data_IF_812257728314
#
_entry.id   IF_812257728314
#
_cell.length_a   1.000
_cell.length_b   1.000
_cell.length_c   1.000
_cell.angle_alpha   90.00
_cell.angle_beta   90.00
_cell.angle_gamma   90.00
#
_symmetry.space_group_name_H-M   'P 1'
#
loop_
_entity.id
_entity.type
_entity.pdbx_description
1 polymer ?
#
# COMPACT_ATOMS: atom_id res chain seq x y z
N UNK A 1 42.32 -61.94 -1.82
CA UNK A 1 41.05 -60.74 -1.51
C UNK A 1 41.85 -59.45 -0.76
N UNK A 2 41.77 -58.59 -2.28
CA UNK A 2 42.26 -56.84 -2.31
C UNK A 2 41.73 -56.13 -1.45
N UNK A 3 41.72 -55.82 0.16
CA UNK A 3 41.00 -54.85 0.88
C UNK A 3 41.02 -53.16 1.09
N UNK A 4 41.54 -53.21 -0.31
CA UNK A 4 42.26 -51.93 -0.13
C UNK A 4 41.54 -51.55 -2.26
N UNK A 5 41.29 -50.45 -2.49
CA UNK A 5 40.88 -49.44 -3.39
C UNK A 5 41.77 -48.05 -3.45
N UNK A 6 42.03 -47.37 -4.71
CA UNK A 6 42.38 -46.15 -5.36
C UNK A 6 41.63 -45.14 -5.65
N UNK A 7 41.31 -44.59 -4.34
CA UNK A 7 40.64 -42.77 -4.84
C UNK A 7 41.41 -42.07 -5.59
N UNK A 8 41.42 -41.38 -6.77
CA UNK A 8 41.94 -40.00 -7.14
C UNK A 8 41.98 -38.91 -6.29
N UNK A 9 43.24 -38.27 -6.44
CA UNK A 9 43.49 -37.34 -4.94
C UNK A 9 42.52 -35.86 -5.45
N UNK A 10 42.61 -35.63 -6.52
CA UNK A 10 41.14 -34.84 -6.93
C UNK A 10 40.04 -35.37 -6.51
N UNK A 11 39.51 -36.58 -6.39
CA UNK A 11 37.97 -36.61 -5.80
C UNK A 11 38.54 -36.62 -4.27
N UNK A 12 39.40 -37.04 -3.77
CA UNK A 12 39.32 -36.72 -2.51
C UNK A 12 39.40 -35.11 -2.03
N UNK A 13 40.43 -34.21 -2.74
CA UNK A 13 40.24 -33.07 -2.29
C UNK A 13 38.83 -32.08 -2.62
N UNK A 14 38.04 -32.74 -3.61
CA UNK A 14 36.27 -32.20 -3.88
C UNK A 14 35.71 -32.83 -2.43
N UNK A 15 35.84 -33.82 -1.78
CA UNK A 15 35.25 -34.44 -0.61
C UNK A 15 35.52 -33.83 0.23
N UNK A 16 36.45 -32.98 0.63
CA UNK A 16 37.07 -32.24 1.47
C UNK A 16 36.58 -30.46 1.29
N UNK A 17 36.33 -30.41 0.33
CA UNK A 17 36.07 -28.94 -0.34
C UNK A 17 37.23 -27.77 0.19
N UNK A 18 38.73 -28.48 -0.35
CA UNK A 18 39.66 -27.90 -0.39
C UNK A 18 39.96 -27.08 -1.70
N UNK A 19 39.57 -25.39 -1.60
CA UNK A 19 39.61 -24.91 -2.46
C UNK A 19 41.18 -25.39 -3.54
N UNK A 20 40.87 -25.73 -4.92
CA UNK A 20 41.79 -26.30 -5.93
C UNK A 20 43.41 -25.36 -6.15
N UNK A 21 44.48 -25.61 -5.02
CA UNK A 21 45.24 -25.02 -5.02
C UNK A 21 45.75 -25.84 -6.50
N UNK A 22 46.48 -25.46 -7.80
CA UNK A 22 46.51 -25.85 -8.77
C UNK A 22 47.66 -27.24 -8.52
N UNK A 23 47.74 -27.92 -8.29
CA UNK A 23 49.05 -29.21 -8.66
C UNK A 23 48.59 -30.24 -9.28
N UNK A 24 49.35 -30.11 -10.71
CA UNK A 24 48.32 -30.46 -11.95
C UNK A 24 49.33 -31.91 -11.91
N UNK A 25 49.39 -32.90 -10.86
CA UNK A 25 49.35 -34.32 -10.96
C UNK A 25 48.24 -35.02 -11.22
N UNK A 26 48.28 -35.19 -12.38
CA UNK A 26 47.09 -36.01 -12.46
C UNK A 26 47.05 -37.81 -12.05
N UNK A 27 47.88 -38.10 -11.72
CA UNK A 27 47.97 -39.77 -11.46
C UNK A 27 48.61 -40.04 -9.87
N UNK A 28 48.47 -39.19 -9.22
CA UNK A 28 48.41 -39.16 -7.58
C UNK A 28 47.23 -39.92 -6.97
N UNK A 29 47.02 -41.27 -6.61
CA UNK A 29 46.23 -42.32 -5.81
C UNK A 29 46.45 -42.60 -4.62
N UNK A 30 45.42 -41.97 -3.90
CA UNK A 30 45.41 -42.57 -2.59
C UNK A 30 44.81 -43.54 -2.40
N UNK A 31 45.77 -44.73 -1.83
CA UNK A 31 45.10 -46.02 -1.49
C UNK A 31 44.27 -46.78 -0.27
N UNK A 32 42.70 -46.47 -0.28
CA UNK A 32 42.24 -46.46 0.93
C UNK A 32 41.97 -48.05 1.02
N UNK A 33 40.99 -48.89 2.64
CA UNK A 33 40.87 -49.66 2.42
C UNK A 33 39.18 -49.48 2.46
N UNK A 34 38.63 -50.61 2.16
CA UNK A 34 36.94 -50.78 1.60
C UNK A 34 36.22 -49.79 2.70
N UNK A 35 36.57 -50.12 4.06
CA UNK A 35 35.31 -49.25 4.75
C UNK A 35 35.56 -48.02 5.09
N UNK A 36 37.08 -47.28 4.83
CA UNK A 36 37.06 -46.10 5.05
C UNK A 36 36.60 -45.10 3.58
N UNK A 37 36.35 -45.99 2.63
CA UNK A 37 35.69 -45.86 1.60
C UNK A 37 34.55 -45.74 1.39
N UNK A 38 33.28 -46.52 1.92
CA UNK A 38 32.11 -46.78 2.22
C UNK A 38 31.92 -45.69 3.25
N UNK A 39 32.50 -45.40 4.45
CA UNK A 39 32.46 -43.87 5.64
C UNK A 39 32.59 -42.44 4.54
N UNK A 40 33.43 -42.40 3.32
CA UNK A 40 33.72 -41.28 3.04
C UNK A 40 32.36 -41.38 2.06
N UNK A 41 32.08 -42.38 1.30
CA UNK A 41 30.67 -42.10 0.19
C UNK A 41 29.46 -42.28 1.18
N UNK A 42 29.77 -42.41 1.92
CA UNK A 42 28.58 -42.12 2.79
C UNK A 42 28.27 -40.91 3.21
N UNK A 43 29.76 -40.15 3.63
CA UNK A 43 29.33 -38.91 3.89
C UNK A 43 29.39 -37.78 2.72
N UNK A 44 29.65 -38.27 1.75
CA UNK A 44 29.36 -37.45 0.45
C UNK A 44 27.95 -37.74 0.38
N UNK A 45 27.64 -38.47 0.43
CA UNK A 45 26.09 -38.67 -0.09
C UNK A 45 25.37 -37.85 0.65
N UNK A 46 25.45 -37.70 2.23
CA UNK A 46 24.82 -36.87 3.27
C UNK A 46 25.29 -35.64 3.17
N UNK A 47 26.23 -35.27 2.79
CA UNK A 47 26.62 -33.81 2.19
C UNK A 47 25.85 -33.29 0.99
N UNK A 48 25.61 -34.46 0.25
CA UNK A 48 24.86 -34.33 -1.21
C UNK A 48 23.25 -34.08 -0.74
N UNK A 49 22.89 -34.62 0.15
CA UNK A 49 21.89 -34.39 0.65
C UNK A 49 21.10 -33.51 1.44
N UNK A 50 22.16 -32.80 1.88
CA UNK A 50 22.08 -31.49 3.10
C UNK A 50 22.29 -30.42 2.32
N UNK A 51 23.26 -30.49 1.05
CA UNK A 51 23.34 -29.17 0.31
C UNK A 51 21.94 -29.25 -1.04
N UNK A 52 21.47 -30.92 -0.85
CA UNK A 52 20.45 -30.56 -2.14
C UNK A 52 19.44 -30.10 -1.59
N UNK A 53 18.29 -28.69 -1.99
CA UNK A 53 17.34 -28.17 -1.52
C UNK A 53 16.27 -29.23 -2.09
N UNK A 54 15.47 -29.67 -1.58
CA UNK A 54 14.58 -30.84 -1.71
C UNK A 54 13.76 -30.07 -2.35
N UNK A 55 12.67 -30.64 -3.61
CA UNK A 55 11.65 -29.73 -4.52
C UNK A 55 10.88 -29.42 -3.66
N UNK A 56 10.02 -30.47 -2.47
CA UNK A 56 9.02 -29.41 -1.67
C UNK A 56 9.67 -28.29 -1.02
N UNK A 57 10.72 -28.00 -0.88
CA UNK A 57 11.33 -26.69 -0.24
C UNK A 57 10.90 -25.80 -1.15
N UNK A 58 11.21 -25.97 -1.86
CA UNK A 58 11.20 -25.18 -3.67
C UNK A 58 9.95 -24.53 -3.49
N UNK A 59 9.06 -25.54 -3.40
CA UNK A 59 7.57 -25.21 -4.02
C UNK A 59 7.02 -24.75 -2.41
N UNK A 60 7.26 -24.98 -1.74
CA UNK A 60 6.85 -24.57 -0.26
C UNK A 60 7.00 -22.65 0.02
N UNK A 61 8.54 -22.75 -0.49
CA UNK A 61 9.34 -21.12 -0.78
C UNK A 61 8.09 -20.45 -1.30
N UNK A 62 7.91 -20.71 -2.92
CA UNK A 62 6.96 -20.60 -3.95
C UNK A 62 5.62 -20.32 -3.22
N UNK A 63 4.99 -21.12 -2.72
CA UNK A 63 3.95 -20.84 -2.15
C UNK A 63 3.84 -19.56 -1.24
N UNK A 64 4.85 -19.59 -0.04
CA UNK A 64 4.72 -18.49 0.33
C UNK A 64 4.82 -17.48 -0.18
N UNK A 65 5.27 -16.75 -1.16
CA UNK A 65 5.32 -15.81 -2.03
C UNK A 65 4.03 -15.84 -2.88
N UNK A 66 3.61 -16.57 -2.55
CA UNK A 66 2.03 -16.21 -3.64
C UNK A 66 1.07 -15.84 -2.73
N UNK A 67 1.24 -16.71 -1.25
CA UNK A 67 0.50 -16.25 0.04
C UNK A 67 0.59 -14.66 0.51
N UNK A 68 1.80 -14.09 0.44
CA UNK A 68 2.44 -12.93 0.82
C UNK A 68 1.81 -11.94 -0.41
N UNK A 69 2.02 -11.96 -1.72
CA UNK A 69 1.69 -11.42 -2.36
C UNK A 69 0.09 -11.19 -2.31
N UNK A 70 -0.64 -12.54 -2.44
CA UNK A 70 -2.46 -12.86 -2.49
C UNK A 70 -2.55 -11.71 -1.26
N UNK A 71 -2.05 -11.72 0.07
CA UNK A 71 -2.78 -10.55 1.75
C UNK A 71 -2.30 -9.50 1.42
N UNK A 72 -1.25 -8.65 0.32
CA UNK A 72 -1.07 -7.65 0.11
C UNK A 72 -1.98 -6.87 -0.54
N UNK A 73 -2.41 -7.81 -2.40
CA UNK A 73 -3.47 -7.17 -2.82
C UNK A 73 -4.74 -7.37 -2.14
N UNK A 74 -4.96 -8.26 -1.86
CA UNK A 74 -6.46 -8.52 -0.96
C UNK A 74 -6.30 -7.08 -0.21
N UNK A 75 -5.74 -6.71 0.74
CA UNK A 75 -5.69 -5.46 1.63
C UNK A 75 -5.98 -4.28 0.75
N UNK A 76 -5.02 -3.87 -0.65
CA UNK A 76 -6.08 -3.21 -1.35
C UNK A 76 -6.97 -2.96 -1.66
N UNK A 77 -7.21 -3.95 -2.37
CA UNK A 77 -8.57 -4.74 -2.61
C UNK A 77 -9.99 -4.38 -1.73
N UNK A 78 -9.52 -5.18 -0.38
CA UNK A 78 -10.90 -4.61 0.38
C UNK A 78 -10.56 -2.86 0.36
N UNK A 79 -9.86 -2.26 0.64
CA UNK A 79 -10.31 -0.76 1.08
C UNK A 79 -11.17 0.07 -0.30
N UNK A 80 -10.21 -0.50 -2.09
CA UNK A 80 -11.09 -0.25 -2.96
C UNK A 80 -12.48 -0.21 -2.93
N UNK A 81 -12.92 -1.66 -2.38
CA UNK A 81 -14.24 -2.15 -2.23
C UNK A 81 -14.95 -1.12 -1.06
N UNK A 82 -14.36 -1.21 -0.24
CA UNK A 82 -15.24 -0.09 1.17
C UNK A 82 -14.83 0.98 0.06
N UNK A 83 -14.58 1.68 -0.45
CA UNK A 83 -14.83 3.02 -0.64
C UNK A 83 -15.86 2.92 -1.88
N UNK A 84 -15.62 2.10 -2.80
CA UNK A 84 -16.32 2.25 -3.89
C UNK A 84 -18.14 1.71 -3.11
N UNK A 85 -18.17 0.86 -2.75
CA UNK A 85 -19.23 0.84 -1.81
C UNK A 85 -19.74 1.56 -1.50
N UNK A 86 -18.96 2.80 -0.45
CA UNK A 86 -19.52 3.71 0.26
C UNK A 86 -19.80 4.97 -0.27
N UNK A 87 -19.72 4.83 -1.81
CA UNK A 87 -20.01 5.72 -3.13
C UNK A 87 -18.79 6.77 -2.90
N UNK A 88 -17.73 6.50 -2.61
CA UNK A 88 -16.49 7.21 -3.51
C UNK A 88 -16.32 7.32 -4.12
N UNK A 89 -15.80 8.38 -4.90
CA UNK A 89 -15.27 8.82 -6.30
C UNK A 89 -13.51 8.34 -6.42
N UNK A 90 -13.15 8.10 -5.68
CA UNK A 90 -11.59 8.21 -5.08
C UNK A 90 -10.81 6.69 -6.24
N UNK A 91 -11.88 5.99 -6.27
CA UNK A 91 -10.98 4.67 -7.18
C UNK A 91 -12.27 4.73 -8.32
N UNK A 92 -11.59 3.32 -9.31
CA UNK A 92 -12.14 3.20 -10.76
C UNK A 92 -12.58 1.94 -10.66
N UNK A 93 -14.13 1.59 -10.80
CA UNK A 93 -14.30 -0.02 -10.68
C UNK A 93 -13.74 -0.73 -11.68
N UNK A 94 -13.31 -0.65 -13.11
CA UNK A 94 -12.28 -1.28 -13.21
C UNK A 94 -10.99 -1.98 -13.15
N UNK A 95 -10.62 -1.08 -12.18
CA UNK A 95 -8.98 -1.12 -11.49
C UNK A 95 -9.70 -2.11 -10.72
N UNK A 96 -10.48 -2.20 -9.33
CA UNK A 96 -11.23 -2.96 -8.92
C UNK A 96 -11.17 -4.47 -8.94
N UNK A 97 -11.97 -4.68 -10.61
CA UNK A 97 -12.29 -5.45 -10.86
C UNK A 97 -10.91 -6.37 -11.60
N UNK A 98 -9.94 -5.29 -12.16
CA UNK A 98 -8.80 -5.74 -12.61
C UNK A 98 -7.77 -6.65 -11.49
N UNK A 99 -8.04 -5.93 -10.91
CA UNK A 99 -7.76 -6.59 -9.60
C UNK A 99 -7.95 -7.66 -8.64
N UNK A 100 -9.15 -7.98 -8.41
CA UNK A 100 -10.14 -9.17 -7.94
C UNK A 100 -9.31 -10.04 -9.48
N UNK A 101 -9.93 -9.74 -10.53
CA UNK A 101 -9.17 -10.99 -11.60
C UNK A 101 -7.31 -10.92 -11.41
N UNK A 102 -6.94 -10.57 -10.13
CA UNK A 102 -5.44 -10.89 -10.39
C UNK A 102 -5.79 -11.30 -9.19
N UNK A 103 -6.61 -11.31 -8.03
CA UNK A 103 -6.16 -12.05 -7.00
C UNK A 103 -6.99 -13.66 -7.05
N UNK A 104 -7.93 -14.00 -8.10
CA UNK A 104 -8.30 -15.00 -8.45
C UNK A 104 -7.48 -15.86 -9.10
N UNK A 105 -6.39 -15.32 -9.77
CA UNK A 105 -5.24 -16.41 -10.84
C UNK A 105 -4.21 -16.48 -9.70
N UNK A 106 -4.43 -15.21 -8.39
CA UNK A 106 -3.14 -15.82 -7.49
C UNK A 106 -3.67 -16.70 -6.64
N UNK A 107 -5.12 -17.14 -6.46
CA UNK A 107 -6.07 -17.77 -5.46
C UNK A 107 -5.25 -19.27 -6.08
N UNK A 108 -6.16 -19.43 -7.22
CA UNK A 108 -5.69 -20.77 -8.50
C UNK A 108 -4.07 -21.19 -8.40
N UNK A 109 -3.12 -20.41 -8.71
CA UNK A 109 -1.57 -20.53 -8.06
C UNK A 109 -1.62 -21.35 -6.85
N UNK A 110 -1.66 -20.36 -5.96
CA UNK A 110 -1.98 -21.62 -4.66
C UNK A 110 -2.57 -22.48 -4.89
N UNK A 111 -4.05 -22.73 -4.96
CA UNK A 111 -4.18 -24.11 -5.18
C UNK A 111 -3.62 -24.93 -6.06
N UNK A 112 -3.16 -25.01 -6.97
CA UNK A 112 -2.61 -25.61 -8.20
C UNK A 112 -1.03 -25.90 -7.28
N UNK A 113 0.00 -24.98 -6.55
CA UNK A 113 0.94 -25.49 -6.26
C UNK A 113 0.58 -26.60 -4.79
N UNK A 114 -0.03 -26.15 -4.17
CA UNK A 114 -0.43 -26.70 -2.53
C UNK A 114 -1.08 -28.12 -3.18
N UNK A 115 -1.94 -28.41 -3.98
CA UNK A 115 -2.13 -29.97 -4.60
C UNK A 115 -0.98 -30.64 -5.45
N UNK A 116 -0.05 -29.89 -6.09
CA UNK A 116 1.00 -30.47 -6.60
C UNK A 116 1.92 -31.06 -5.46
N UNK A 117 2.30 -30.03 -4.01
CA UNK A 117 2.75 -30.54 -2.75
C UNK A 117 2.20 -31.50 -2.09
N UNK A 118 0.82 -31.96 -2.33
CA UNK A 118 0.04 -32.65 -1.88
C UNK A 118 0.01 -34.16 -2.51
N UNK A 119 1.06 -34.33 -3.93
CA UNK A 119 0.99 -35.44 -4.84
C UNK A 119 2.02 -36.12 -4.81
N UNK A 120 3.37 -35.09 -4.38
CA UNK A 120 4.42 -35.41 -4.68
C UNK A 120 5.25 -36.11 -4.05
N UNK A 121 5.43 -37.09 -4.89
CA UNK A 121 6.13 -38.61 -4.60
C UNK A 121 5.51 -39.67 -4.07
N UNK A 122 3.68 -39.61 -4.33
CA UNK A 122 2.72 -40.67 -4.01
C UNK A 122 2.82 -41.03 -5.27
N UNK A 123 2.95 -41.25 -6.14
CA UNK A 123 2.88 -41.89 -7.76
C UNK A 123 4.46 -42.70 -7.91
N UNK A 124 5.60 -42.83 -6.59
CA UNK A 124 6.28 -43.60 -7.08
C UNK A 124 6.58 -44.47 -6.26
N UNK A 125 6.75 -45.69 -7.43
CA UNK A 125 6.28 -46.95 -6.52
C UNK A 125 7.62 -47.97 -6.17
N UNK A 126 9.02 -46.83 -5.96
CA UNK A 126 9.77 -47.29 -4.75
C UNK A 126 9.96 -46.99 -3.73
N UNK A 127 9.41 -45.60 -3.27
CA UNK A 127 9.13 -45.02 -1.85
C UNK A 127 8.37 -43.95 -1.73
N UNK A 128 7.08 -44.73 -1.68
CA UNK A 128 5.87 -42.98 -2.03
C UNK A 128 5.95 -42.55 -0.10
N UNK A 129 6.06 -40.94 0.02
CA UNK A 129 5.64 -39.93 1.67
C UNK A 129 5.07 -40.90 2.00
N UNK A 130 5.32 -41.66 3.37
CA UNK A 130 4.64 -42.14 4.79
C UNK A 130 5.11 -41.12 6.11
N UNK A 131 4.32 -41.50 6.96
CA UNK A 131 4.45 -40.80 8.08
C UNK A 131 4.77 -39.28 8.19
N UNK A 132 5.80 -38.69 8.85
CA UNK A 132 5.70 -37.08 8.56
C UNK A 132 5.86 -36.63 7.86
N UNK A 133 6.43 -37.54 6.46
CA UNK A 133 6.47 -36.52 5.07
C UNK A 133 4.99 -36.34 4.30
N UNK A 134 4.14 -37.07 4.65
CA UNK A 134 2.78 -37.43 4.58
C UNK A 134 2.14 -36.27 5.28
N UNK A 135 2.40 -36.47 6.77
CA UNK A 135 1.89 -36.04 7.55
C UNK A 135 2.00 -33.85 6.66
N UNK A 136 3.17 -33.57 6.23
CA UNK A 136 3.29 -32.28 6.23
C UNK A 136 3.07 -32.21 4.92
N UNK A 137 2.99 -32.12 4.13
CA UNK A 137 1.91 -32.08 3.03
C UNK A 137 0.56 -32.38 2.95
N UNK A 138 -0.28 -32.65 4.07
CA UNK A 138 -1.78 -33.04 3.89
C UNK A 138 -1.74 -31.40 4.94
N UNK A 139 -0.77 -30.86 5.68
CA UNK A 139 -1.15 -29.94 6.55
C UNK A 139 -0.37 -29.09 5.68
N UNK A 140 -0.02 -28.67 5.13
CA UNK A 140 0.48 -27.56 3.83
C UNK A 140 -0.96 -27.49 2.69
N UNK A 141 -1.67 -28.72 2.12
CA UNK A 141 -2.82 -28.10 1.69
C UNK A 141 -3.88 -27.66 2.66
N UNK A 142 -4.12 -28.06 4.02
CA UNK A 142 -5.34 -27.81 4.55
C UNK A 142 -4.84 -26.20 4.98
N UNK A 143 -3.55 -25.60 5.15
CA UNK A 143 -3.35 -24.40 5.25
C UNK A 143 -3.97 -23.55 4.28
N UNK A 144 -3.18 -24.23 3.25
CA UNK A 144 -3.34 -23.36 2.01
C UNK A 144 -5.27 -23.40 1.56
N UNK A 145 -5.61 -24.60 1.50
CA UNK A 145 -6.96 -24.05 1.22
C UNK A 145 -7.94 -23.74 2.48
N UNK A 146 -7.46 -23.34 3.56
CA UNK A 146 -7.99 -22.97 4.86
C UNK A 146 -7.66 -21.05 4.39
N UNK A 147 -6.49 -20.64 4.03
CA UNK A 147 -6.17 -19.59 3.58
C UNK A 147 -7.86 -18.90 2.50
N UNK A 148 -7.19 -20.21 1.19
CA UNK A 148 -7.93 -19.70 0.21
C UNK A 148 -9.62 -19.30 0.46
N UNK A 149 -10.13 -20.50 1.46
CA UNK A 149 -11.52 -19.92 1.85
C UNK A 149 -11.42 -18.76 3.02
N UNK A 150 -10.59 -18.49 3.43
CA UNK A 150 -10.62 -17.13 4.45
C UNK A 150 -10.42 -15.50 3.71
N UNK A 151 -9.45 -16.08 2.40
CA UNK A 151 -8.88 -14.79 1.26
C UNK A 151 -10.43 -14.61 0.74
N UNK A 152 -10.95 -15.51 -0.49
CA UNK A 152 -12.18 -15.45 -1.24
C UNK A 152 -13.23 -15.03 -0.86
N UNK A 153 -13.64 -15.93 0.46
CA UNK A 153 -15.46 -15.60 1.21
C UNK A 153 -15.22 -14.39 1.68
N UNK A 154 -14.02 -14.00 2.24
CA UNK A 154 -13.82 -12.25 3.16
C UNK A 154 -13.93 -11.34 1.92
N UNK A 155 -13.93 -11.54 0.52
CA UNK A 155 -13.59 -10.37 -0.42
C UNK A 155 -15.03 -9.94 -0.77
N UNK A 156 -15.25 -8.60 -0.52
CA UNK A 156 -16.08 -7.49 -0.45
C UNK A 156 -16.54 -7.62 -1.91
N UNK A 157 -18.29 -8.20 -2.40
CA UNK A 157 -18.38 -7.92 -3.36
C UNK A 157 -18.63 -6.41 -4.04
N UNK A 158 -18.11 -6.44 -5.32
CA UNK A 158 -18.47 -5.03 -6.37
C UNK A 158 -19.61 -4.25 -6.55
N UNK A 159 -20.21 -3.15 -6.24
CA UNK A 159 -21.05 -2.75 -6.83
C UNK A 159 -21.63 -2.40 -8.18
N UNK A 160 -22.17 -3.54 -8.78
CA UNK A 160 -22.65 -2.85 -10.38
C UNK A 160 -22.83 -1.33 -10.77
N UNK A 161 -22.37 -0.98 -11.87
CA UNK A 161 -22.23 -0.07 -12.29
C UNK A 161 -23.51 1.08 -11.87
N UNK A 162 -24.44 0.42 -12.27
CA UNK A 162 -25.96 1.00 -11.60
C UNK A 162 -26.06 1.01 -10.21
N UNK A 163 -25.50 0.07 -9.33
CA UNK A 163 -25.59 0.71 -8.18
C UNK A 163 -24.18 1.73 -7.56
N UNK A 164 -23.32 1.36 -8.56
CA UNK A 164 -22.22 2.58 -8.39
C UNK A 164 -22.88 3.92 -8.22
N UNK A 165 -23.16 4.08 -9.61
CA UNK A 165 -24.37 5.81 -9.35
C UNK A 165 -24.98 6.27 -8.71
N UNK A 166 -25.93 5.09 -8.34
CA UNK A 166 -27.02 5.16 -7.44
C UNK A 166 -26.22 5.63 -5.76
N UNK A 167 -25.68 4.91 -5.68
CA UNK A 167 -24.27 5.45 -4.18
C UNK A 167 -23.74 6.41 -4.11
N UNK A 168 -23.11 6.51 -5.44
CA UNK A 168 -22.54 8.24 -5.48
C UNK A 168 -23.60 9.98 -5.80
N UNK A 169 -24.71 9.30 -6.50
CA UNK A 169 -25.74 10.64 -6.32
C UNK A 169 -27.03 10.17 -5.27
N UNK A 170 -26.43 9.47 -4.15
CA UNK A 170 -27.37 9.50 -2.68
C UNK A 170 -26.41 10.16 -2.01
N UNK A 171 -25.23 10.31 -2.32
CA UNK A 171 -24.34 10.52 -1.58
C UNK A 171 -23.62 12.28 -2.40
N UNK A 172 -24.07 12.41 -2.99
CA UNK A 172 -23.68 13.94 -3.43
C UNK A 172 -25.36 14.70 -3.24
N UNK A 173 -26.39 14.36 -3.04
CA UNK A 173 -27.39 14.42 -2.18
C UNK A 173 -27.63 14.56 -0.81
N UNK A 174 -26.74 13.60 -0.50
CA UNK A 174 -26.47 13.56 1.32
C UNK A 174 -25.83 15.10 1.59
N UNK A 175 -24.76 15.25 1.03
CA UNK A 175 -23.47 15.75 0.81
C UNK A 175 -24.30 17.76 0.56
N UNK A 176 -25.05 18.21 -0.74
CA UNK A 176 -25.64 19.22 -0.98
C UNK A 176 -26.71 19.63 0.14
N UNK A 177 -27.46 18.61 1.18
CA UNK A 177 -28.00 18.85 2.45
C UNK A 177 -27.33 19.51 3.61
N UNK A 178 -26.43 18.80 3.56
CA UNK A 178 -25.06 19.40 4.69
C UNK A 178 -24.58 20.47 4.35
N UNK A 179 -24.64 20.60 3.62
CA UNK A 179 -23.42 22.08 2.68
C UNK A 179 -24.69 23.28 3.07
N UNK A 180 -25.90 23.02 2.45
CA UNK A 180 -26.78 24.02 2.35
C UNK A 180 -27.29 24.53 4.07
N UNK A 181 -27.39 23.36 4.87
CA UNK A 181 -27.67 23.09 6.59
C UNK A 181 -26.56 24.17 6.71
N UNK A 182 -24.96 23.80 6.68
CA UNK A 182 -23.89 24.62 7.06
C UNK A 182 -23.42 25.86 6.66
N UNK A 183 -24.45 26.58 5.58
CA UNK A 183 -24.28 27.71 4.55
C UNK A 183 -25.25 28.67 5.49
N UNK A 184 -26.59 28.14 5.69
CA UNK A 184 -27.83 28.51 6.60
C UNK A 184 -27.26 29.06 7.87
N UNK A 185 -26.29 28.15 9.00
CA UNK A 185 -25.65 27.88 9.99
C UNK A 185 -25.15 29.39 9.68
N UNK A 186 -23.47 29.71 9.09
CA UNK A 186 -22.84 30.42 8.72
C UNK A 186 -23.80 31.94 8.44
N UNK A 187 -24.64 31.72 7.67
CA UNK A 187 -25.44 33.08 7.65
C UNK A 187 -26.12 33.33 8.82
N UNK A 188 -26.52 33.13 9.72
CA UNK A 188 -27.14 33.55 11.00
C UNK A 188 -25.93 33.80 11.52
N UNK A 189 -25.38 33.59 11.83
CA UNK A 189 -24.04 33.66 12.63
C UNK A 189 -23.01 35.15 12.37
N UNK A 190 -22.96 35.23 11.37
CA UNK A 190 -22.89 36.18 10.41
C UNK A 190 -23.63 37.70 10.84
N UNK A 191 -25.32 37.28 10.51
CA UNK A 191 -25.94 38.16 10.70
C UNK A 191 -26.10 38.58 12.25
N UNK A 192 -26.14 37.64 13.25
CA UNK A 192 -25.73 37.90 14.94
C UNK A 192 -24.32 38.47 14.96
N UNK A 193 -23.21 38.25 14.20
CA UNK A 193 -21.90 38.98 14.13
C UNK A 193 -22.07 40.80 14.07
N UNK A 194 -22.68 41.05 12.55
CA UNK A 194 -23.15 42.07 12.50
C UNK A 194 -24.41 42.96 13.29
N UNK A 195 -24.85 42.47 14.30
CA UNK A 195 -25.87 43.06 14.67
C UNK A 195 -25.09 43.53 15.69
N UNK A 196 -24.04 42.54 16.61
CA UNK A 196 -24.06 43.24 17.49
C UNK A 196 -22.76 44.07 17.75
N UNK A 197 -22.02 44.48 16.75
CA UNK A 197 -20.89 45.18 15.69
C UNK A 197 -21.62 46.55 15.41
N UNK A 198 -23.38 46.64 14.84
CA UNK A 198 -24.21 47.91 14.70
C UNK A 198 -24.47 48.18 16.23
N UNK A 199 -24.74 47.39 17.56
CA UNK A 199 -24.98 47.91 18.52
C UNK A 199 -23.52 48.35 19.47
N UNK A 200 -23.02 48.58 19.48
CA UNK A 200 -21.29 48.46 19.60
C UNK A 200 -21.13 49.76 19.40
N UNK A 201 -21.78 50.43 17.92
CA UNK A 201 -21.57 51.56 17.32
C UNK A 201 -22.31 52.57 17.78
N UNK A 202 -23.21 52.52 18.48
CA UNK A 202 -24.17 54.13 19.11
C UNK A 202 -23.77 54.32 20.75
N UNK A 203 -22.70 54.07 21.15
CA UNK A 203 -21.80 54.51 22.44
C UNK A 203 -20.81 55.04 22.07
N UNK A 204 -20.16 55.71 21.01
CA UNK A 204 -18.90 56.36 21.40
C UNK A 204 -18.93 57.92 20.67
N UNK A 205 -19.50 58.21 21.22
CA UNK A 205 -19.27 59.93 21.07
C UNK A 205 -18.46 60.29 22.25
N UNK A 206 -17.47 60.86 22.38
CA UNK A 206 -16.70 61.07 23.23
C UNK A 206 -14.84 61.20 23.39
N UNK A 207 -13.90 61.83 22.60
CA UNK A 207 -12.80 61.45 23.54
C UNK A 207 -11.74 60.58 22.68
N UNK A 208 -10.80 61.01 22.11
CA UNK A 208 -9.81 60.38 21.70
C UNK A 208 -9.03 60.04 23.33
N UNK A 209 -9.15 59.25 23.84
CA UNK A 209 -8.34 58.71 24.79
C UNK A 209 -7.58 57.05 24.37
N UNK A 210 -6.34 57.05 24.50
CA UNK A 210 -5.29 55.76 24.26
C UNK A 210 -5.54 55.22 25.39
N UNK A 211 -5.75 53.98 25.29
CA UNK A 211 -4.94 52.98 26.76
C UNK A 211 -4.69 51.32 26.14
N UNK A 212 -3.78 50.63 26.92
CA UNK A 212 -3.08 50.69 26.96
C UNK A 212 -1.92 49.65 26.73
N UNK A 213 -0.87 49.43 26.56
CA UNK A 213 0.30 48.85 26.85
C UNK A 213 -0.02 47.30 26.39
N UNK A 214 0.67 47.09 25.05
CA UNK A 214 0.64 45.54 24.61
C UNK A 214 1.62 44.79 25.30
N UNK A 215 0.27 43.34 26.14
CA UNK A 215 1.03 42.48 26.89
C UNK A 215 1.27 41.60 25.64
N UNK A 216 2.91 41.76 25.81
CA UNK A 216 3.44 40.85 25.03
C UNK A 216 3.41 39.34 25.38
N UNK A 217 2.58 38.94 24.44
CA UNK A 217 2.43 37.47 24.49
C UNK A 217 3.68 37.53 23.99
N UNK A 218 4.25 36.34 24.64
CA UNK A 218 5.71 35.59 24.44
C UNK A 218 5.59 35.02 23.22
N UNK A 219 6.69 35.66 22.45
CA UNK A 219 6.64 35.00 20.97
C UNK A 219 7.42 33.18 21.70
N UNK A 220 6.62 32.27 21.92
CA UNK A 220 6.81 31.17 22.63
C UNK A 220 6.81 30.11 21.38
N UNK A 221 7.81 30.45 20.87
CA UNK A 221 8.13 28.67 19.82
C UNK A 221 6.93 28.53 18.93
N UNK A 222 6.80 29.46 17.82
CA UNK A 222 5.98 28.88 16.46
C UNK A 222 6.48 27.59 16.00
N UNK A 223 5.75 26.95 15.62
CA UNK A 223 6.04 25.92 15.20
C UNK A 223 5.93 26.07 13.69
N UNK A 224 7.73 25.81 13.52
CA UNK A 224 7.80 26.26 11.65
C UNK A 224 8.07 24.39 10.88
N UNK A 225 7.46 24.99 10.06
CA UNK A 225 7.73 23.03 9.58
C UNK A 225 8.91 23.14 8.84
N UNK A 226 9.38 21.85 8.56
CA UNK A 226 10.99 21.90 7.89
C UNK A 226 10.59 21.70 6.57
N UNK A 227 11.36 23.03 5.60
CA UNK A 227 11.43 23.04 4.06
C UNK A 227 11.91 21.90 3.46
N UNK A 228 11.06 20.33 3.02
CA UNK A 228 11.06 19.67 2.25
C UNK A 228 10.97 19.87 0.83
N UNK A 229 12.14 20.63 -0.02
CA UNK A 229 11.61 21.26 -1.39
C UNK A 229 10.66 19.53 -2.20
N UNK A 230 9.58 19.45 -2.09
CA UNK A 230 8.82 18.80 -2.89
C UNK A 230 8.78 20.03 -4.11
N UNK A 231 9.16 19.50 -4.80
CA UNK A 231 8.50 20.58 -6.44
C UNK A 231 6.86 20.19 -6.83
N UNK A 232 6.37 20.69 -6.56
CA UNK A 232 5.06 20.98 -6.92
C UNK A 232 4.58 21.64 -8.28
N UNK A 233 5.86 21.87 -9.32
CA UNK A 233 5.62 22.83 -10.69
C UNK A 233 3.87 22.57 -10.83
N UNK A 234 3.10 23.36 -10.24
CA UNK A 234 1.67 23.33 -11.10
C UNK A 234 1.62 24.78 -12.05
N UNK A 235 1.40 24.96 -12.53
CA UNK A 235 0.85 26.37 -13.80
C UNK A 235 0.55 26.96 -13.07
N UNK A 236 -0.63 26.87 -12.01
CA UNK A 236 -1.57 27.76 -11.22
C UNK A 236 -0.91 27.95 -10.13
N UNK A 237 -0.49 29.01 -9.21
CA UNK A 237 0.08 29.59 -8.02
C UNK A 237 -0.90 29.05 -6.82
N UNK A 238 -2.38 29.08 -7.09
CA UNK A 238 -3.16 28.49 -5.91
C UNK A 238 -3.65 27.14 -5.73
N UNK A 239 -3.26 26.06 -6.61
CA UNK A 239 -3.03 24.90 -6.88
C UNK A 239 -1.85 24.47 -5.88
N UNK A 240 -0.45 25.17 -5.94
CA UNK A 240 0.83 25.11 -5.36
C UNK A 240 0.50 25.54 -3.84
N UNK A 241 -0.19 26.46 -3.59
CA UNK A 241 -0.59 27.16 -2.43
C UNK A 241 -1.31 25.71 -1.20
N UNK A 242 -2.55 25.18 -2.08
CA UNK A 242 -3.23 24.19 -1.53
C UNK A 242 -2.13 22.56 -1.37
N UNK A 243 -1.07 22.62 -2.37
CA UNK A 243 -0.09 21.60 -2.18
C UNK A 243 0.60 21.80 -1.15
N UNK A 244 0.81 23.21 -0.66
CA UNK A 244 1.90 23.36 0.56
C UNK A 244 1.39 23.32 1.75
N UNK A 245 0.27 23.46 1.77
CA UNK A 245 -0.97 23.15 2.99
C UNK A 245 -1.53 22.04 3.05
N UNK A 246 -1.11 21.31 2.65
CA UNK A 246 -1.70 19.96 2.57
C UNK A 246 -0.17 18.90 3.39
N UNK A 247 0.94 19.55 2.74
CA UNK A 247 1.56 18.89 3.39
C UNK A 247 2.44 19.71 4.99
N UNK A 248 2.30 20.59 5.22
CA UNK A 248 1.97 21.32 6.87
C UNK A 248 0.79 20.66 7.80
N UNK A 249 -0.39 20.13 6.88
CA UNK A 249 -1.28 19.49 7.81
C UNK A 249 -0.78 17.88 8.19
N UNK A 250 0.07 17.28 7.15
CA UNK A 250 0.80 15.93 7.40
C UNK A 250 1.62 16.26 8.57
N UNK A 251 3.11 17.40 8.25
CA UNK A 251 3.76 17.81 9.27
C UNK A 251 3.35 17.55 10.81
N UNK A 252 2.19 19.15 10.67
CA UNK A 252 1.49 19.10 12.03
C UNK A 252 0.76 18.28 12.49
N UNK A 253 0.06 16.79 12.25
CA UNK A 253 -0.38 15.47 12.42
C UNK A 253 0.94 14.68 13.03
N UNK A 254 1.73 14.65 12.20
CA UNK A 254 3.26 14.04 12.93
C UNK A 254 3.47 14.45 14.19
N UNK A 255 3.48 16.24 14.20
CA UNK A 255 4.09 16.56 15.29
C UNK A 255 3.19 16.78 16.34
N UNK A 256 2.15 16.35 16.43
CA UNK A 256 0.83 16.35 17.68
C UNK A 256 0.28 17.56 17.83
N UNK A 257 0.30 18.36 16.74
CA UNK A 257 -0.23 20.22 17.18
C UNK A 257 -1.37 20.28 16.40
N UNK A 258 -2.13 19.81 17.37
CA UNK A 258 -3.94 19.48 16.97
C UNK A 258 -4.54 21.01 16.43
N UNK A 259 -3.94 22.38 17.32
CA UNK A 259 -4.12 24.12 16.71
C UNK A 259 -3.66 24.24 15.61
N UNK A 260 -2.82 23.83 15.24
CA UNK A 260 -2.10 24.15 14.21
C UNK A 260 -2.86 23.69 12.88
N UNK A 261 -2.97 21.96 12.92
CA UNK A 261 -4.05 21.08 12.25
C UNK A 261 -5.19 22.22 12.00
N UNK A 262 -5.62 22.74 13.14
CA UNK A 262 -7.09 23.06 12.64
C UNK A 262 -7.22 24.30 12.05
N UNK A 263 -5.78 25.24 12.50
CA UNK A 263 -5.72 26.30 11.43
C UNK A 263 -5.56 26.35 10.10
N UNK A 264 -4.31 24.97 9.80
CA UNK A 264 -4.27 24.84 8.67
C UNK A 264 -5.39 24.37 7.35
N UNK A 265 -6.20 23.15 8.23
CA UNK A 265 -7.11 22.92 7.70
C UNK A 265 -8.60 23.85 7.59
N UNK A 266 -8.80 25.10 8.17
CA UNK A 266 -9.60 26.22 8.12
C UNK A 266 -8.55 26.72 6.63
N UNK A 267 -7.45 27.28 6.70
CA UNK A 267 -6.82 28.18 5.69
C UNK A 267 -7.07 27.02 4.28
N UNK A 268 -6.97 25.96 4.32
CA UNK A 268 -6.93 24.85 2.84
C UNK A 268 -8.19 24.94 2.84
N UNK A 269 -9.16 25.02 3.20
CA UNK A 269 -10.96 24.96 2.70
C UNK A 269 -11.36 26.80 2.65
N UNK A 270 -10.61 27.70 2.86
CA UNK A 270 -10.69 29.46 2.24
C UNK A 270 -9.82 28.99 0.66
N UNK A 271 -8.63 28.37 0.68
CA UNK A 271 -7.86 28.18 -0.61
C UNK A 271 -8.86 27.34 -2.01
N UNK A 272 -9.43 26.85 -1.33
CA UNK A 272 -10.11 25.47 -2.14
C UNK A 272 -11.64 26.38 -2.75
N UNK A 273 -12.76 27.05 -1.99
CA UNK A 273 -13.27 27.90 -2.38
C UNK A 273 -12.58 29.25 -2.99
N UNK A 274 -11.50 29.60 -2.68
CA UNK A 274 -11.19 30.80 -3.40
C UNK A 274 -11.05 30.02 -4.64
N UNK A 275 -10.43 29.08 -5.42
CA UNK A 275 -9.98 28.50 -6.45
C UNK A 275 -11.30 27.95 -7.06
N UNK A 276 -12.95 27.35 -6.29
CA UNK A 276 -13.97 27.21 -7.18
C UNK A 276 -14.05 28.39 -7.39
N UNK A 277 -14.34 29.51 -6.84
CA UNK A 277 -14.55 30.85 -7.38
C UNK A 277 -14.24 31.58 -8.98
N UNK A 278 -12.65 31.62 -8.77
CA UNK A 278 -11.86 31.86 -9.61
C UNK A 278 -12.15 31.07 -11.05
N UNK A 279 -12.39 29.95 -10.77
CA UNK A 279 -12.52 28.80 -11.80
C UNK A 279 -14.70 29.08 -12.65
N UNK A 280 -15.46 29.25 -11.82
CA UNK A 280 -16.50 30.15 -11.95
C UNK A 280 -16.35 31.45 -12.73
N UNK A 281 -15.81 32.19 -12.09
CA UNK A 281 -15.42 33.33 -13.24
C UNK A 281 -14.80 33.60 -14.69
N UNK A 282 -13.67 32.42 -14.67
CA UNK A 282 -13.06 32.31 -15.85
C UNK A 282 -14.21 31.35 -16.37
N UNK A 283 -15.16 30.62 -16.12
CA UNK A 283 -16.23 29.86 -17.55
C UNK A 283 -17.02 30.89 -17.89
N UNK A 284 -17.75 31.70 -16.81
CA UNK A 284 -18.42 32.83 -17.17
C UNK A 284 -17.73 33.52 -18.15
N UNK A 285 -16.83 34.31 -17.93
CA UNK A 285 -16.30 35.27 -18.74
C UNK A 285 -15.67 34.82 -20.22
N UNK A 286 -15.57 33.00 -20.04
CA UNK A 286 -15.71 32.60 -21.90
C UNK A 286 -16.50 32.30 -22.18
N UNK A 287 -18.27 32.43 -21.57
CA UNK A 287 -18.97 32.24 -22.30
C UNK A 287 -19.60 34.02 -22.76
N UNK A 288 -19.18 35.20 -22.14
CA UNK A 288 -19.03 36.10 -22.13
C UNK A 288 -18.48 36.89 -23.59
N UNK A 289 -17.87 36.18 -23.56
CA UNK A 289 -16.83 36.68 -25.05
C UNK A 289 -17.15 35.86 -26.06
N UNK A 290 -17.79 34.93 -25.95
CA UNK A 290 -18.84 34.36 -27.05
C UNK A 290 -19.95 34.64 -28.03
N UNK A 291 -20.68 35.85 -27.14
CA UNK A 291 -21.70 36.81 -27.44
C UNK A 291 -21.33 37.59 -27.63
N UNK A 292 -20.55 38.25 -28.39
CA UNK A 292 -20.41 39.37 -29.63
C UNK A 292 -21.63 39.56 -30.51
N UNK A 293 -22.68 40.23 -31.07
CA UNK A 293 -23.26 40.04 -31.71
C UNK A 293 -22.67 41.33 -33.18
N UNK A 294 -22.70 40.59 -34.47
CA UNK A 294 -21.74 41.06 -35.37
C UNK A 294 -23.03 42.72 -35.32
N UNK A 295 -22.95 43.53 -35.71
CA UNK A 295 -23.70 45.06 -35.76
C UNK A 295 -23.90 44.81 -37.24
N UNK A 296 -24.81 44.83 -38.27
CA UNK A 296 -24.82 44.82 -39.71
C UNK A 296 -23.98 46.46 -39.84
N UNK A 297 -23.80 46.73 -40.96
CA UNK A 297 -23.19 47.92 -41.44
C UNK A 297 -24.32 48.06 -42.58
#
# INVERSE_FOLDING_TARGET
>A
HDCSSFLPLNTARKILNKNEEEVSSPDLNLRICQHCLDLLETREHLKEAHNSKPIISQFYERLCVYRKEADEQAAIYNEMAKSLNSGESNYNLNDAQVLRAKLLRLADSIDALSNKIAVLGIKDTENPPQGQALRLQKAIRTAATGFLRNTLLSMPVLPTEEQLKSLQERRIRYNARILEESERETRLLDVERTSKRSSLRKQDSTTAKSPPEKDVCSVGQGWVPEKKQQFYKSDDPLIEQMNIIRNYIQEARLANKQEEVTSLEANLRELKQEYWRCQQLQEKNRHEDSHIPNEPH
#
